data_IF_673963120041
#
_entry.id   IF_673963120041
#
_cell.length_a   1.000
_cell.length_b   1.000
_cell.length_c   1.000
_cell.angle_alpha   90.00
_cell.angle_beta   90.00
_cell.angle_gamma   90.00
#
_symmetry.space_group_name_H-M   'P 1'
#
loop_
_entity.id
_entity.type
_entity.pdbx_description
1 polymer ?
#
# COMPACT_ATOMS: atom_id res chain seq x y z
N UNK A 1 -6.52 -5.44 26.20
CA UNK A 1 -5.39 -6.52 26.98
C UNK A 1 -4.02 -6.26 25.12
N UNK A 2 -3.41 -6.90 26.52
CA UNK A 2 -2.11 -7.08 25.15
C UNK A 2 -1.95 -7.71 24.36
N UNK A 3 -1.62 -7.43 22.88
CA UNK A 3 -1.47 -7.93 21.74
C UNK A 3 -0.76 -9.67 21.64
N UNK A 4 -1.16 -10.65 21.92
CA UNK A 4 -0.42 -11.59 21.77
C UNK A 4 0.55 -11.82 20.39
N UNK A 5 -0.38 -11.90 19.17
CA UNK A 5 -0.15 -12.33 18.04
C UNK A 5 -0.69 -10.85 17.02
N UNK A 6 0.15 -10.85 15.66
CA UNK A 6 -0.92 -9.91 14.75
C UNK A 6 -1.38 -10.71 14.04
N UNK A 7 -3.23 -10.43 13.90
CA UNK A 7 -3.81 -11.42 12.78
C UNK A 7 -3.20 -10.82 11.34
N UNK A 8 -3.81 -11.85 10.52
CA UNK A 8 -4.00 -11.87 9.25
C UNK A 8 -4.80 -10.70 8.53
N UNK A 9 -4.61 -9.77 7.62
CA UNK A 9 -5.01 -8.61 7.30
C UNK A 9 -7.05 -9.04 7.16
N UNK A 10 -7.35 -7.99 7.44
CA UNK A 10 -9.02 -8.26 7.32
C UNK A 10 -9.42 -9.22 8.26
N UNK A 11 -8.53 -9.69 8.92
CA UNK A 11 -8.83 -11.08 9.74
C UNK A 11 -9.57 -12.20 8.85
N UNK A 12 -8.49 -12.39 8.04
CA UNK A 12 -8.47 -13.54 7.33
C UNK A 12 -8.44 -14.85 7.74
N UNK A 13 -9.24 -16.16 7.97
CA UNK A 13 -8.82 -17.21 8.28
C UNK A 13 -8.19 -18.42 7.45
N UNK A 14 -7.69 -17.87 6.42
CA UNK A 14 -7.04 -18.48 5.61
C UNK A 14 -5.69 -19.50 6.22
N UNK A 15 -5.30 -18.95 7.07
CA UNK A 15 -3.89 -19.63 7.34
C UNK A 15 -4.72 -20.32 8.69
N UNK A 16 -3.80 -21.44 8.99
CA UNK A 16 -3.96 -22.52 10.21
C UNK A 16 -2.56 -21.82 11.48
N UNK A 17 -2.91 -22.44 12.36
CA UNK A 17 -1.82 -22.08 13.48
C UNK A 17 -0.55 -21.72 14.01
N UNK A 18 -0.16 -22.19 13.15
CA UNK A 18 1.42 -22.15 12.96
C UNK A 18 1.57 -20.78 12.12
N UNK A 19 0.72 -20.98 10.52
CA UNK A 19 0.90 -20.11 10.01
C UNK A 19 0.80 -18.83 10.50
N UNK A 20 -0.31 -18.66 11.17
CA UNK A 20 -0.36 -17.31 12.07
C UNK A 20 0.59 -16.41 12.76
N UNK A 21 1.28 -17.40 13.65
CA UNK A 21 2.55 -17.41 14.53
C UNK A 21 3.55 -16.43 13.62
N UNK A 22 3.77 -17.35 12.07
CA UNK A 22 4.88 -17.01 10.90
C UNK A 22 4.18 -15.34 10.59
N UNK A 23 3.18 -15.60 10.44
CA UNK A 23 2.83 -14.39 10.02
C UNK A 23 3.05 -12.98 11.04
N UNK A 24 2.66 -13.36 12.25
CA UNK A 24 2.97 -12.38 12.94
C UNK A 24 4.23 -11.92 13.54
N UNK A 25 4.89 -12.90 13.42
CA UNK A 25 6.77 -12.58 13.42
C UNK A 25 7.11 -12.12 12.10
N UNK A 26 6.21 -12.46 10.76
CA UNK A 26 6.87 -11.42 9.98
C UNK A 26 6.33 -9.89 9.91
N UNK A 27 5.06 -9.60 10.12
CA UNK A 27 4.57 -8.66 11.02
C UNK A 27 5.90 -7.40 11.89
N UNK A 28 5.68 -8.10 12.80
CA UNK A 28 6.50 -7.59 14.42
C UNK A 28 7.88 -7.48 13.73
N UNK A 29 8.14 -8.12 12.88
CA UNK A 29 10.01 -7.73 12.04
C UNK A 29 10.29 -6.55 11.38
N UNK A 30 8.82 -6.03 10.97
CA UNK A 30 8.42 -5.18 9.71
C UNK A 30 8.51 -3.75 10.36
N UNK A 31 8.04 -3.80 11.62
CA UNK A 31 7.48 -2.91 12.87
C UNK A 31 8.76 -2.81 13.28
N UNK A 32 9.92 -3.84 13.66
CA UNK A 32 10.86 -3.11 14.20
C UNK A 32 12.07 -2.52 13.23
N UNK A 33 12.31 -3.52 11.93
CA UNK A 33 12.55 -2.74 10.99
C UNK A 33 12.34 -1.50 10.89
N UNK A 34 11.13 -0.81 10.70
CA UNK A 34 11.49 0.52 10.37
C UNK A 34 11.10 1.58 11.42
N UNK A 35 11.21 0.98 12.84
CA UNK A 35 11.25 1.28 13.92
C UNK A 35 12.87 2.19 13.83
N UNK A 36 13.63 0.99 13.90
CA UNK A 36 15.03 0.94 13.88
C UNK A 36 15.58 1.66 12.69
N UNK A 37 15.18 1.47 11.57
CA UNK A 37 15.93 2.18 10.22
C UNK A 37 16.32 3.96 10.34
N UNK A 38 17.73 3.85 10.60
CA UNK A 38 18.42 5.22 10.38
C UNK A 38 18.41 6.11 8.97
N UNK A 39 17.91 5.22 7.87
CA UNK A 39 18.27 5.77 6.34
C UNK A 39 19.55 5.23 5.72
N UNK A 40 20.40 4.31 6.22
CA UNK A 40 21.75 4.08 5.56
C UNK A 40 21.42 2.98 4.63
N UNK A 41 20.63 2.20 4.55
CA UNK A 41 20.28 1.24 3.56
C UNK A 41 19.53 1.65 2.60
N UNK A 42 19.18 3.24 2.74
CA UNK A 42 18.67 4.27 1.50
C UNK A 42 19.85 5.36 0.88
N UNK A 43 20.76 5.43 1.77
CA UNK A 43 21.79 6.27 1.33
C UNK A 43 21.26 7.67 1.86
N UNK A 44 20.56 7.82 3.29
CA UNK A 44 19.95 8.56 3.60
C UNK A 44 20.63 9.26 5.14
N UNK A 45 20.63 10.18 5.32
CA UNK A 45 21.07 10.60 7.19
C UNK A 45 19.72 11.67 7.50
N UNK A 46 19.36 11.32 8.55
CA UNK A 46 18.42 12.29 9.19
C UNK A 46 17.14 11.60 9.05
N UNK A 47 17.42 9.96 8.54
CA UNK A 47 15.96 9.20 8.92
C UNK A 47 15.86 8.53 9.99
N UNK A 48 15.92 8.09 10.86
CA UNK A 48 15.83 7.90 12.14
C UNK A 48 17.20 8.03 13.02
N UNK A 49 16.83 6.99 14.49
CA UNK A 49 15.65 6.14 14.23
C UNK A 49 14.51 6.92 14.93
N UNK A 50 13.21 6.41 14.17
CA UNK A 50 12.28 6.47 14.84
C UNK A 50 11.42 6.46 15.76
N UNK A 51 11.84 7.20 16.79
CA UNK A 51 11.69 6.52 18.34
C UNK A 51 10.26 7.00 18.79
N UNK A 52 9.42 7.64 18.25
CA UNK A 52 7.81 7.76 18.44
C UNK A 52 6.88 6.69 17.63
N UNK A 53 8.00 6.02 16.64
CA UNK A 53 7.10 4.69 15.81
C UNK A 53 7.36 3.53 16.89
N UNK A 54 6.69 2.38 17.27
CA UNK A 54 6.55 1.54 17.72
C UNK A 54 5.93 -0.09 17.74
N UNK A 55 6.70 -1.16 17.98
CA UNK A 55 5.78 -2.12 17.88
C UNK A 55 4.97 -2.83 19.23
N UNK A 56 3.88 -2.56 19.03
CA UNK A 56 2.91 -3.36 19.61
C UNK A 56 2.50 -4.76 20.29
N UNK A 57 3.39 -5.52 19.42
CA UNK A 57 3.45 -6.73 20.20
C UNK A 57 4.33 -6.95 21.43
N UNK A 58 5.81 -5.93 21.08
CA UNK A 58 6.75 -5.96 22.14
C UNK A 58 6.39 -4.95 22.91
N UNK A 59 6.05 -3.75 22.63
CA UNK A 59 5.84 -2.78 23.46
C UNK A 59 4.50 -2.21 23.31
N UNK A 60 3.62 -2.68 24.33
CA UNK A 60 2.16 -2.71 24.54
C UNK A 60 1.89 -1.68 24.94
N UNK A 61 0.76 -0.75 24.23
CA UNK A 61 0.25 0.23 24.38
C UNK A 61 -0.53 0.48 25.53
N UNK A 62 -0.35 1.91 26.11
CA UNK A 62 -0.81 2.42 27.12
C UNK A 62 -2.43 2.24 27.35
N UNK A 63 -3.37 2.14 28.73
CA UNK A 63 -4.35 2.39 28.66
C UNK A 63 -5.08 3.18 27.67
N UNK A 64 -4.70 4.53 27.21
CA UNK A 64 -4.74 5.41 27.02
C UNK A 64 -4.78 5.30 25.62
N UNK A 65 -4.90 3.70 25.25
CA UNK A 65 -4.57 3.58 23.38
C UNK A 65 -5.70 4.21 22.71
N UNK A 66 -5.85 4.99 21.65
CA UNK A 66 -7.16 5.17 20.66
C UNK A 66 -6.46 4.51 19.33
N UNK A 67 -7.78 4.00 18.35
CA UNK A 67 -7.47 4.03 16.84
C UNK A 67 -7.80 5.07 16.57
N UNK A 68 -7.33 5.60 14.96
CA UNK A 68 -7.18 6.56 13.96
C UNK A 68 -7.68 6.45 12.76
N UNK A 69 -8.87 6.16 11.92
CA UNK A 69 -8.62 5.72 10.47
C UNK A 69 -8.30 7.14 10.00
N UNK A 70 -6.83 6.78 8.98
CA UNK A 70 -6.46 7.58 8.05
C UNK A 70 -7.20 7.29 6.52
N UNK A 71 -7.87 8.19 6.00
CA UNK A 71 -9.11 7.45 4.86
C UNK A 71 -8.69 9.09 3.23
N UNK A 72 -8.42 8.18 2.33
CA UNK A 72 -8.61 8.85 1.35
C UNK A 72 -9.26 8.21 0.29
N UNK A 73 -9.07 8.84 -1.10
CA UNK A 73 -10.21 8.02 -2.22
C UNK A 73 -8.97 7.41 -3.42
N UNK A 74 -9.74 5.98 -3.77
CA UNK A 74 -9.30 5.07 -4.20
C UNK A 74 -8.56 5.14 -5.37
N UNK A 75 -9.47 6.27 -6.36
CA UNK A 75 -8.73 7.03 -7.46
C UNK A 75 -7.20 7.06 -7.70
N UNK A 76 -6.82 6.86 -8.53
CA UNK A 76 -4.99 7.19 -8.99
C UNK A 76 -4.99 8.98 -9.37
N UNK A 77 -4.40 9.92 -7.64
CA UNK A 77 -4.45 10.73 -8.54
C UNK A 77 -3.11 11.27 -9.35
N UNK A 78 -2.00 10.18 -9.53
CA UNK A 78 -1.27 10.38 -10.47
C UNK A 78 -1.94 10.36 -12.23
N UNK A 79 -3.07 9.56 -12.21
CA UNK A 79 -3.63 10.19 -13.57
C UNK A 79 -4.25 10.94 -13.56
N UNK A 80 -5.11 11.58 -12.53
CA UNK A 80 -5.95 12.67 -12.46
C UNK A 80 -5.27 13.98 -12.88
N UNK A 81 -3.96 13.83 -12.75
CA UNK A 81 -2.90 15.35 -12.57
C UNK A 81 -2.77 15.11 -14.06
N UNK A 82 -2.24 14.03 -14.99
CA UNK A 82 -1.89 14.02 -15.91
C UNK A 82 -2.86 13.87 -17.01
N UNK A 83 -4.41 13.96 -16.69
CA UNK A 83 -4.79 13.72 -17.61
C UNK A 83 -5.93 15.27 -17.73
N UNK A 84 -6.59 15.49 -18.93
CA UNK A 84 -7.32 16.50 -19.14
C UNK A 84 -8.96 17.00 -18.58
N UNK A 85 -9.55 15.95 -18.69
CA UNK A 85 -10.70 15.64 -18.59
C UNK A 85 -11.09 14.27 -17.54
N UNK A 86 -12.17 13.63 -17.27
CA UNK A 86 -12.67 12.22 -16.88
C UNK A 86 -12.44 11.31 -17.74
N UNK A 87 -12.84 11.67 -18.77
CA UNK A 87 -13.22 10.20 -19.84
C UNK A 87 -11.28 9.72 -19.77
N UNK A 88 -10.46 10.83 -20.13
CA UNK A 88 -9.54 10.71 -20.20
C UNK A 88 -8.87 10.22 -19.31
N UNK A 89 -9.22 10.67 -18.11
CA UNK A 89 -8.59 9.89 -16.35
C UNK A 89 -9.08 8.27 -16.55
N UNK A 90 -10.07 8.19 -16.82
CA UNK A 90 -11.10 7.15 -16.33
C UNK A 90 -10.60 5.67 -17.47
N UNK A 91 -10.69 6.19 -18.46
CA UNK A 91 -9.99 5.24 -19.43
C UNK A 91 -8.20 4.83 -19.16
N UNK A 92 -7.32 5.92 -18.76
CA UNK A 92 -6.21 6.10 -18.45
C UNK A 92 -6.10 4.79 -17.35
N UNK A 93 -6.98 5.06 -16.17
CA UNK A 93 -6.94 4.42 -14.77
C UNK A 93 -7.21 2.75 -15.17
N UNK A 94 -8.10 2.57 -16.08
CA UNK A 94 -9.25 1.46 -16.59
C UNK A 94 -7.81 0.21 -17.29
N UNK A 95 -6.88 0.99 -18.47
CA UNK A 95 -6.21 0.77 -18.84
C UNK A 95 -4.84 -0.31 -18.53
N UNK A 96 -4.19 0.11 -16.95
CA UNK A 96 -3.35 -1.29 -16.63
C UNK A 96 -3.46 -1.35 -15.47
N UNK A 97 -3.47 -2.12 -14.59
CA UNK A 97 -3.02 -2.43 -12.99
C UNK A 97 -1.89 -1.56 -12.32
N UNK A 98 -1.25 -1.16 -13.43
CA UNK A 98 0.31 -0.69 -12.94
C UNK A 98 0.11 1.31 -12.92
N UNK A 99 -0.85 1.80 -13.22
CA UNK A 99 -1.67 3.06 -12.82
C UNK A 99 -2.48 3.19 -11.91
N UNK A 100 -2.93 2.09 -11.21
CA UNK A 100 -3.92 1.88 -9.85
C UNK A 100 -3.24 1.92 -8.96
N UNK A 101 -2.71 3.12 -8.55
CA UNK A 101 -1.16 2.98 -7.91
C UNK A 101 -2.10 3.86 -6.12
N UNK A 102 -2.95 3.94 -6.17
CA UNK A 102 -3.49 4.07 -4.46
C UNK A 102 -4.24 3.24 -3.28
N UNK A 103 -3.49 1.59 -3.61
CA UNK A 103 -3.70 0.87 -2.89
C UNK A 103 -5.46 0.37 -2.82
N UNK A 104 -6.00 0.25 -3.90
CA UNK A 104 -6.73 -0.31 -4.49
C UNK A 104 -6.50 -0.37 -6.01
N UNK A 105 -7.32 -1.77 -6.36
CA UNK A 105 -7.35 -2.29 -7.91
C UNK A 105 -8.20 -2.92 -8.39
N UNK A 106 -8.28 -3.01 -9.60
CA UNK A 106 -9.57 -3.47 -9.90
C UNK A 106 -9.58 -4.25 -11.37
N UNK A 107 -10.47 -4.55 -11.71
CA UNK A 107 -10.78 -5.64 -12.67
C UNK A 107 -11.80 -5.91 -13.31
N UNK A 108 -12.67 -5.84 -14.36
CA UNK A 108 -14.00 -5.95 -14.90
C UNK A 108 -14.34 -7.38 -15.35
N UNK A 109 -15.81 -7.86 -15.88
CA UNK A 109 -16.18 -8.75 -16.34
C UNK A 109 -16.80 -7.83 -17.38
N UNK A 110 -16.86 -7.71 -18.19
CA UNK A 110 -17.69 -6.90 -19.98
C UNK A 110 -18.50 -8.04 -20.22
N UNK A 111 -19.79 -7.68 -20.72
CA UNK A 111 -21.10 -8.73 -21.79
C UNK A 111 -19.84 -9.07 -22.64
N UNK A 112 -19.42 -9.98 -23.36
CA UNK A 112 -19.09 -9.84 -25.00
C UNK A 112 -19.82 -9.13 -26.12
N UNK A 113 -20.83 -9.03 -26.18
CA UNK A 113 -21.71 -8.56 -27.10
C UNK A 113 -21.61 -6.95 -26.99
N UNK A 114 -22.32 -6.53 -26.12
CA UNK A 114 -22.78 -5.03 -25.60
C UNK A 114 -21.42 -4.43 -25.63
N UNK A 115 -20.20 -4.93 -24.83
CA UNK A 115 -19.08 -4.54 -24.25
C UNK A 115 -19.49 -4.02 -22.93
N UNK A 116 -20.82 -3.98 -22.11
CA UNK A 116 -21.62 -3.23 -21.30
C UNK A 116 -20.64 -3.96 -20.01
N UNK A 117 -20.38 -3.32 -18.68
CA UNK A 117 -19.86 -3.98 -17.45
C UNK A 117 -20.61 -4.81 -17.20
N UNK A 118 -20.45 -6.30 -16.35
CA UNK A 118 -21.05 -6.90 -15.86
C UNK A 118 -21.07 -6.83 -14.00
N UNK A 119 -19.86 -6.73 -13.82
CA UNK A 119 -18.98 -6.99 -13.06
C UNK A 119 -17.85 -6.27 -12.58
N UNK A 120 -17.66 -5.31 -11.59
CA UNK A 120 -16.17 -5.07 -11.10
C UNK A 120 -15.49 -5.50 -9.66
N UNK A 121 -14.58 -6.08 -10.00
CA UNK A 121 -13.89 -6.33 -8.87
C UNK A 121 -12.66 -5.69 -8.57
N UNK A 122 -12.86 -5.03 -7.14
CA UNK A 122 -11.63 -4.30 -6.11
C UNK A 122 -11.37 -5.16 -5.27
N UNK A 123 -9.72 -4.79 -4.80
CA UNK A 123 -8.70 -5.52 -3.89
C UNK A 123 -7.79 -4.14 -3.45
N UNK A 124 -8.06 -4.59 -2.32
CA UNK A 124 -6.71 -4.48 -1.48
C UNK A 124 -6.32 -5.13 -0.85
N UNK A 125 -5.69 -6.33 -0.91
CA UNK A 125 -5.37 -7.59 -0.51
C UNK A 125 -3.44 -6.69 -0.85
N UNK A 126 -2.84 -6.72 0.59
CA UNK A 126 -1.18 -7.04 0.12
C UNK A 126 -0.62 -7.92 -0.63
N UNK A 127 0.86 -7.72 -1.58
CA UNK A 127 1.29 -8.82 -2.16
C UNK A 127 1.92 -9.64 -0.74
N UNK A 128 2.54 -9.18 0.01
CA UNK A 128 3.30 -9.74 1.36
C UNK A 128 2.08 -10.86 1.58
N UNK A 129 1.07 -10.56 1.95
CA UNK A 129 0.26 -11.98 2.67
C UNK A 129 0.12 -12.82 1.28
N UNK A 130 -0.38 -12.60 0.24
CA UNK A 130 -0.39 -13.67 -1.49
C UNK A 130 1.10 -14.16 -1.31
N UNK A 131 2.18 -13.36 -1.31
CA UNK A 131 3.30 -14.19 -1.35
C UNK A 131 3.80 -15.24 -0.06
N UNK A 132 3.57 -14.75 1.33
CA UNK A 132 3.40 -16.04 2.38
C UNK A 132 2.51 -16.81 2.03
N UNK A 133 1.17 -16.72 1.68
CA UNK A 133 0.51 -18.04 1.38
C UNK A 133 0.60 -18.78 -0.04
N UNK A 134 1.10 -17.82 -0.51
CA UNK A 134 2.17 -18.80 -1.86
C UNK A 134 3.14 -19.80 -1.21
N UNK A 135 3.95 -19.33 -0.49
CA UNK A 135 5.31 -19.99 -0.13
C UNK A 135 4.69 -20.82 1.21
N UNK A 136 3.27 -20.95 1.84
CA UNK A 136 3.45 -21.90 2.45
C UNK A 136 1.87 -22.77 2.92
N UNK A 137 1.33 -22.39 1.63
CA UNK A 137 0.05 -23.38 1.41
C UNK A 137 -0.55 -23.27 0.03
N UNK A 138 0.16 -23.33 -0.73
CA UNK A 138 -0.04 -23.37 -2.44
C UNK A 138 -1.67 -23.87 -2.96
N UNK A 139 -2.09 -24.67 -2.18
CA UNK A 139 -3.35 -25.32 -1.98
C UNK A 139 -4.32 -24.34 -2.10
N UNK A 140 -4.17 -23.66 -1.11
CA UNK A 140 -4.84 -22.82 -0.60
C UNK A 140 -5.13 -21.21 -1.04
N UNK A 141 -3.78 -20.88 -2.07
CA UNK A 141 -4.09 -20.06 -3.14
C UNK A 141 -4.76 -20.44 -4.23
N UNK A 142 -4.90 -21.71 -4.56
CA UNK A 142 -5.58 -22.17 -5.93
C UNK A 142 -6.57 -22.49 -5.57
N UNK A 143 -6.97 -22.58 -4.36
CA UNK A 143 -8.94 -22.63 -4.05
C UNK A 143 -9.68 -21.15 -3.57
N UNK A 144 -8.62 -20.38 -3.63
CA UNK A 144 -8.66 -18.67 -3.03
C UNK A 144 -9.32 -18.26 -4.76
N UNK A 145 -7.93 -18.15 -5.55
CA UNK A 145 -8.69 -17.84 -6.69
C UNK A 145 -9.25 -18.39 -7.84
N UNK A 146 -9.59 -19.95 -7.39
CA UNK A 146 -11.26 -20.54 -7.85
C UNK A 146 -12.21 -19.91 -7.35
N UNK A 147 -12.31 -19.62 -6.35
CA UNK A 147 -13.62 -18.92 -5.60
C UNK A 147 -13.43 -17.69 -6.03
N UNK A 148 -12.51 -16.77 -5.66
CA UNK A 148 -12.56 -15.03 -5.96
C UNK A 148 -12.53 -14.71 -7.42
N UNK A 149 -12.01 -15.57 -8.26
CA UNK A 149 -11.40 -14.91 -9.60
C UNK A 149 -12.30 -15.67 -10.78
N UNK A 150 -11.69 -16.96 -11.10
CA UNK A 150 -12.23 -18.20 -11.83
C UNK A 150 -11.61 -19.53 -11.20
N UNK A 151 -13.34 -20.46 -11.97
CA UNK A 151 -13.32 -21.95 -11.44
C UNK A 151 -12.12 -22.83 -12.21
N UNK A 152 -11.40 -21.92 -13.33
CA UNK A 152 -10.98 -22.31 -14.52
C UNK A 152 -9.34 -22.34 -13.96
N UNK A 153 -8.78 -21.95 -12.40
CA UNK A 153 -7.84 -21.84 -12.43
C UNK A 153 -7.04 -22.73 -12.31
N UNK A 154 -5.52 -22.89 -12.35
CA UNK A 154 -5.23 -24.20 -12.11
C UNK A 154 -3.63 -23.95 -11.72
N UNK A 155 -3.21 -24.89 -11.28
CA UNK A 155 -1.67 -24.38 -9.97
C UNK A 155 -0.86 -23.90 -11.13
N UNK A 156 -0.71 -24.89 -12.11
CA UNK A 156 0.40 -24.26 -13.33
C UNK A 156 0.23 -22.41 -13.41
N UNK A 157 -0.87 -22.09 -13.54
CA UNK A 157 -0.99 -20.98 -13.86
C UNK A 157 -0.44 -19.79 -12.85
N UNK A 158 -0.52 -20.23 -11.54
CA UNK A 158 -0.17 -19.54 -10.46
C UNK A 158 1.09 -19.92 -9.92
N UNK A 159 1.93 -20.81 -10.25
CA UNK A 159 3.26 -20.90 -10.10
C UNK A 159 4.26 -21.72 -10.97
N UNK A 160 5.36 -21.04 -11.07
CA UNK A 160 6.19 -21.57 -11.60
C UNK A 160 6.88 -23.41 -11.52
N UNK A 161 7.84 -23.69 -12.24
CA UNK A 161 8.05 -25.19 -12.61
C UNK A 161 8.51 -25.08 -11.11
N UNK A 162 9.10 -24.47 -10.69
CA UNK A 162 9.92 -24.61 -9.22
C UNK A 162 9.38 -24.46 -7.73
N UNK A 163 7.90 -24.39 -8.43
CA UNK A 163 6.92 -24.11 -6.95
C UNK A 163 6.73 -22.64 -6.68
N UNK A 164 7.28 -21.75 -6.92
CA UNK A 164 7.34 -20.11 -7.00
C UNK A 164 5.86 -19.35 -7.17
N UNK A 165 5.34 -18.92 -6.44
CA UNK A 165 4.18 -18.20 -6.29
C UNK A 165 4.38 -16.93 -7.22
N UNK A 166 3.83 -16.91 -8.72
CA UNK A 166 3.68 -15.71 -9.80
C UNK A 166 2.45 -14.56 -9.12
N UNK A 167 3.20 -13.58 -8.56
CA UNK A 167 2.20 -12.78 -8.31
C UNK A 167 1.27 -11.69 -9.26
N UNK A 168 2.24 -11.62 -10.53
CA UNK A 168 1.45 -11.44 -11.08
C UNK A 168 1.00 -12.47 -12.68
N UNK A 169 0.43 -13.33 -12.58
CA UNK A 169 -0.29 -14.36 -13.22
C UNK A 169 -1.30 -14.10 -14.36
N UNK A 170 -1.76 -14.56 -15.35
CA UNK A 170 -2.41 -14.21 -16.06
C UNK A 170 -3.91 -14.67 -15.86
N UNK A 171 -4.23 -14.17 -14.39
CA UNK A 171 -5.29 -13.86 -13.34
C UNK A 171 -5.54 -12.86 -12.87
N UNK A 172 -4.34 -12.08 -12.69
CA UNK A 172 -4.28 -11.20 -11.67
C UNK A 172 -3.13 -10.26 -12.35
N UNK A 173 -2.84 -9.68 -13.88
CA UNK A 173 -2.45 -9.07 -13.47
C UNK A 173 -3.08 -8.12 -15.28
N UNK A 174 -4.00 -7.58 -15.06
CA UNK A 174 -4.79 -6.98 -16.41
C UNK A 174 -6.05 -6.52 -15.41
N UNK A 175 -6.67 -5.56 -16.12
CA UNK A 175 -7.72 -4.51 -15.81
C UNK A 175 -9.04 -5.59 -16.49
N UNK A 176 -8.92 -6.85 -16.49
CA UNK A 176 -10.06 -7.74 -17.08
C UNK A 176 -10.20 -8.95 -16.20
N UNK A 177 -10.46 -9.82 -15.71
CA UNK A 177 -10.65 -11.39 -16.16
C UNK A 177 -10.21 -11.42 -14.56
N UNK A 178 -9.81 -10.65 -13.53
CA UNK A 178 -9.19 -10.69 -12.02
C UNK A 178 -8.63 -9.87 -11.64
N UNK A 179 -9.23 -9.72 -10.26
CA UNK A 179 -8.00 -8.72 -9.28
C UNK A 179 -7.94 -9.49 -8.12
N UNK A 180 -7.53 -10.42 -7.92
CA UNK A 180 -7.23 -10.74 -6.72
C UNK A 180 -6.24 -10.36 -5.72
N UNK A 181 -5.23 -9.91 -5.97
CA UNK A 181 -4.69 -8.79 -4.61
C UNK A 181 -3.57 -7.59 -5.49
N UNK A 182 -3.36 -7.30 -5.01
CA UNK A 182 -2.29 -5.66 -5.17
C UNK A 182 -1.07 -5.80 -6.27
N UNK A 183 -1.00 -5.55 -7.00
CA UNK A 183 0.48 -5.86 -8.02
C UNK A 183 1.53 -4.70 -8.26
N UNK A 184 0.56 -3.45 -8.27
CA UNK A 184 1.12 -2.26 -8.14
C UNK A 184 2.61 -2.42 -7.04
N UNK A 185 3.71 -1.81 -7.51
CA UNK A 185 5.10 -1.80 -6.87
C UNK A 185 4.85 -1.38 -5.53
N UNK A 186 3.94 0.00 -5.24
CA UNK A 186 3.98 1.13 -4.47
C UNK A 186 2.48 0.41 -3.47
N UNK A 187 1.99 -0.40 -3.79
CA UNK A 187 1.09 -0.72 -2.78
C UNK A 187 1.17 -2.02 -2.69
N UNK A 188 2.07 -1.84 -1.23
CA UNK A 188 2.22 -3.03 -0.67
C UNK A 188 2.74 -2.75 1.09
N UNK A 189 2.72 -3.47 1.92
CA UNK A 189 2.24 -3.47 3.51
C UNK A 189 3.65 -2.76 3.59
N UNK A 190 4.75 -3.43 3.23
CA UNK A 190 6.14 -2.74 3.80
C UNK A 190 6.19 -0.92 3.41
N UNK A 191 5.59 -0.27 2.39
CA UNK A 191 5.73 0.89 1.97
C UNK A 191 4.93 1.67 3.12
N UNK A 192 3.38 1.08 3.33
CA UNK A 192 2.27 1.48 4.38
C UNK A 192 3.10 1.46 5.97
N UNK A 193 3.85 0.93 6.33
CA UNK A 193 4.40 0.40 7.39
C UNK A 193 6.08 1.51 7.32
N UNK A 194 6.61 1.67 6.26
CA UNK A 194 7.18 2.92 6.38
C UNK A 194 7.07 4.37 6.39
N UNK A 195 5.89 4.65 5.67
CA UNK A 195 5.17 5.84 5.46
C UNK A 195 5.09 6.31 6.96
N UNK A 196 4.56 5.41 7.72
CA UNK A 196 3.54 5.18 9.02
C UNK A 196 4.71 5.77 9.99
N UNK A 197 6.04 4.97 9.84
CA UNK A 197 7.26 4.86 10.81
C UNK A 197 7.68 6.26 10.49
N UNK A 198 8.31 6.98 9.10
CA UNK A 198 9.01 8.04 8.36
C UNK A 198 8.21 9.09 8.82
N UNK A 199 7.03 9.05 8.53
CA UNK A 199 6.23 10.50 9.05
C UNK A 199 6.04 10.38 10.85
N UNK A 200 6.81 9.63 11.73
CA UNK A 200 6.80 9.85 13.18
C UNK A 200 7.91 10.96 13.31
N UNK A 201 8.64 11.29 12.30
CA UNK A 201 9.90 11.84 12.95
C UNK A 201 9.52 13.39 12.87
N UNK A 202 9.24 13.90 13.92
CA UNK A 202 9.27 15.66 13.73
C UNK A 202 10.30 16.32 13.03
N UNK A 203 10.37 17.40 11.99
CA UNK A 203 11.33 18.08 11.69
C UNK A 203 11.33 19.69 11.29
N UNK A 204 12.28 19.83 11.82
CA UNK A 204 12.70 21.52 12.26
C UNK A 204 13.17 22.33 11.13
N UNK A 205 13.38 23.03 10.46
CA UNK A 205 14.30 24.16 9.82
C UNK A 205 14.11 25.31 10.39
N UNK A 206 15.33 25.91 10.79
CA UNK A 206 15.86 27.09 11.13
C UNK A 206 14.99 27.82 12.29
N UNK A 207 14.69 26.75 13.39
CA UNK A 207 13.95 27.11 14.67
C UNK A 207 12.70 26.58 14.44
N UNK A 208 11.87 26.41 12.95
CA UNK A 208 10.49 26.45 13.01
C UNK A 208 10.16 24.98 12.38
N UNK A 209 9.26 24.22 13.55
CA UNK A 209 8.63 23.04 12.88
C UNK A 209 8.01 23.13 11.58
N UNK A 210 8.10 21.97 10.85
CA UNK A 210 7.67 21.35 9.77
C UNK A 210 6.06 21.06 9.95
N UNK A 211 5.58 21.67 9.43
CA UNK A 211 3.64 21.37 9.85
C UNK A 211 2.80 21.49 8.30
N UNK A 212 3.58 21.44 7.12
CA UNK A 212 2.58 21.47 5.77
C UNK A 212 2.64 20.07 5.16
N UNK A 213 1.78 19.67 4.67
CA UNK A 213 1.32 18.13 4.16
C UNK A 213 2.87 18.12 3.23
N UNK A 214 2.65 18.85 2.10
CA UNK A 214 4.65 18.76 1.14
C UNK A 214 5.29 18.81 1.63
N UNK A 215 5.67 20.20 2.72
CA UNK A 215 6.87 20.05 3.59
C UNK A 215 7.40 19.32 4.01
N UNK A 216 6.67 17.97 4.23
CA UNK A 216 7.09 16.87 5.65
C UNK A 216 7.03 15.80 4.66
N UNK A 217 6.62 15.59 3.59
CA UNK A 217 6.81 14.68 2.65
C UNK A 217 8.00 15.12 1.65
N UNK A 218 8.23 16.08 1.34
CA UNK A 218 9.81 16.60 0.12
C UNK A 218 11.07 16.23 1.46
N UNK A 219 10.42 16.90 2.93
CA UNK A 219 11.72 16.78 3.89
C UNK A 219 12.20 15.36 3.99
N UNK A 220 10.77 14.76 4.99
CA UNK A 220 11.07 13.45 5.02
C UNK A 220 11.96 12.23 3.87
N UNK A 221 11.12 12.69 2.66
CA UNK A 221 11.87 11.65 1.53
C UNK A 221 10.93 10.13 1.65
N UNK A 222 9.67 9.90 2.49
CA UNK A 222 9.16 8.81 2.68
C UNK A 222 8.28 8.69 1.98
N UNK A 223 8.00 8.48 0.39
CA UNK A 223 7.13 8.57 -0.61
C UNK A 223 6.89 9.55 -1.90
N UNK A 224 5.40 8.88 -2.08
CA UNK A 224 5.50 9.63 -3.76
C UNK A 224 4.51 11.50 -3.18
N UNK A 225 5.07 12.43 -3.54
CA UNK A 225 4.43 13.76 -3.02
C UNK A 225 3.45 13.84 -3.72
N UNK A 226 2.77 13.67 -5.07
CA UNK A 226 1.56 13.90 -5.60
C UNK A 226 0.69 12.46 -6.11
N UNK A 227 0.88 11.56 -4.64
CA UNK A 227 -0.43 10.48 -4.68
C UNK A 227 -1.10 11.41 -3.36
N UNK A 228 -2.71 11.08 -3.52
CA UNK A 228 -3.38 10.95 -2.40
C UNK A 228 -2.38 10.73 -1.14
N UNK A 229 -2.93 9.02 -0.97
CA UNK A 229 -1.98 8.49 0.48
C UNK A 229 -0.96 9.17 0.88
N UNK A 230 0.32 9.19 0.21
CA UNK A 230 1.44 8.98 0.94
C UNK A 230 1.82 10.42 1.82
N UNK A 231 1.43 11.47 0.99
CA UNK A 231 1.64 12.86 1.58
C UNK A 231 0.62 12.90 2.70
N UNK A 232 -0.94 12.77 2.59
CA UNK A 232 -2.28 12.80 3.41
C UNK A 232 -1.78 11.78 4.57
N UNK A 233 -1.34 10.46 4.67
CA UNK A 233 -0.44 9.18 5.86
C UNK A 233 0.32 10.48 6.35
N UNK A 234 1.35 10.93 5.97
CA UNK A 234 2.33 11.54 6.37
C UNK A 234 2.09 12.56 7.20
N UNK A 235 1.19 13.76 7.05
CA UNK A 235 0.64 14.82 7.93
C UNK A 235 -0.36 14.16 8.94
N UNK A 236 -1.03 13.73 8.53
CA UNK A 236 -1.74 13.15 10.17
C UNK A 236 -0.90 12.60 10.83
N UNK A 237 -0.22 11.16 10.37
CA UNK A 237 0.71 10.90 11.38
C UNK A 237 1.69 11.82 11.82
N UNK A 238 2.43 12.94 11.68
CA UNK A 238 3.09 13.49 11.92
C UNK A 238 2.55 14.59 13.30
N UNK A 239 1.22 15.42 12.71
CA UNK A 239 0.39 15.91 13.53
C UNK A 239 0.07 15.33 14.61
N UNK A 240 0.08 13.64 14.68
CA UNK A 240 0.06 12.85 16.06
C UNK A 240 1.45 13.32 16.54
N UNK A 241 2.27 12.83 15.87
CA UNK A 241 3.81 13.31 16.43
C UNK A 241 4.19 14.60 17.57
N UNK A 242 3.81 15.39 16.34
CA UNK A 242 3.95 16.71 17.42
C UNK A 242 3.03 16.99 18.62
N UNK A 243 1.82 16.45 18.67
CA UNK A 243 0.98 16.03 20.05
C UNK A 243 1.44 15.76 20.73
N UNK A 244 2.91 15.02 20.58
CA UNK A 244 3.44 14.53 21.72
C UNK A 244 3.16 12.83 22.17
N UNK A 245 2.58 12.54 21.15
CA UNK A 245 2.12 10.60 20.73
C UNK A 245 2.78 9.41 20.50
N UNK A 246 3.00 8.50 21.04
CA UNK A 246 3.69 6.97 20.36
C UNK A 246 2.75 6.34 19.56
N UNK A 247 3.08 6.27 18.12
CA UNK A 247 2.23 6.30 17.31
C UNK A 247 2.47 4.56 16.28
N UNK A 248 1.66 3.70 16.30
CA UNK A 248 1.81 2.11 15.49
C UNK A 248 0.76 2.33 14.42
N UNK A 249 0.91 1.33 13.86
CA UNK A 249 -0.57 1.08 13.09
C UNK A 249 -1.03 -0.40 13.70
N UNK A 250 -2.70 0.16 14.09
CA UNK A 250 -3.84 -1.34 14.50
C UNK A 250 -3.79 -2.70 13.81
N UNK A 251 -4.21 -3.54 14.72
CA UNK A 251 -4.07 -4.90 14.38
C UNK A 251 -5.78 -5.30 14.19
N UNK A 252 -5.57 -5.71 12.35
CA UNK A 252 -4.78 -6.33 12.06
C UNK A 252 -4.12 -5.10 10.99
N UNK A 253 -3.06 -5.07 10.66
CA UNK A 253 -2.19 -4.06 10.27
C UNK A 253 -2.26 -4.14 8.27
N UNK A 254 -2.86 -3.59 7.67
CA UNK A 254 -3.20 -3.40 6.15
C UNK A 254 -4.12 -2.60 5.78
N UNK A 255 -3.83 -2.22 5.01
CA UNK A 255 -4.93 -1.02 4.16
C UNK A 255 -6.28 -1.82 3.99
N UNK A 256 -7.72 -0.93 4.06
CA UNK A 256 -8.93 -1.64 4.30
C UNK A 256 -9.45 -0.75 2.91
N UNK A 257 -10.76 -1.11 2.39
CA UNK A 257 -11.53 -1.02 1.70
C UNK A 257 -12.79 0.07 2.69
N UNK A 258 -12.50 1.45 3.09
CA UNK A 258 -13.52 1.66 4.09
C UNK A 258 -15.37 2.37 3.60
N UNK A 259 -15.29 2.02 2.01
CA UNK A 259 -16.83 2.10 1.65
C UNK A 259 -16.35 2.44 0.36
N UNK A 260 -18.28 2.43 -0.59
CA UNK A 260 -18.41 2.94 -1.29
C UNK A 260 -19.51 3.79 -1.03
N UNK A 261 -19.33 5.12 -1.88
CA UNK A 261 -20.40 6.03 -1.58
C UNK A 261 -21.16 5.84 -2.98
N UNK A 262 -22.30 5.97 -2.81
CA UNK A 262 -23.41 5.56 -4.02
C UNK A 262 -24.22 6.65 -4.24
N UNK A 263 -24.04 7.73 -3.41
CA UNK A 263 -25.32 8.81 -3.22
C UNK A 263 -25.68 9.37 -4.72
N UNK A 264 -24.50 9.77 -5.66
CA UNK A 264 -25.00 10.03 -7.38
C UNK A 264 -25.24 9.44 -7.97
N UNK A 265 -25.38 7.88 -7.80
CA UNK A 265 -25.80 6.49 -8.42
C UNK A 265 -27.10 6.60 -8.97
N UNK A 266 -27.75 6.13 -10.19
CA UNK A 266 -29.14 6.15 -10.86
C UNK A 266 -29.09 4.60 -11.13
N UNK A 267 -29.76 4.17 -10.51
CA UNK A 267 -30.55 2.34 -11.07
C UNK A 267 -31.67 2.80 -11.95
N UNK A 268 -31.98 1.99 -13.12
CA UNK A 268 -32.45 1.98 -14.25
C UNK A 268 -34.21 1.90 -13.25
N UNK A 269 -33.98 0.35 -12.55
CA UNK A 269 -35.50 0.21 -11.77
C UNK A 269 -35.55 1.05 -10.37
N UNK A 270 -35.16 2.03 -10.66
CA UNK A 270 -34.86 2.48 -8.93
C UNK A 270 -34.67 2.15 -7.77
N UNK A 271 -34.36 0.79 -7.38
CA UNK A 271 -33.28 -0.04 -6.55
C UNK A 271 -32.30 0.90 -6.12
N UNK A 272 -31.75 0.63 -4.92
CA UNK A 272 -30.65 1.34 -3.96
C UNK A 272 -29.46 0.69 -4.94
N UNK A 273 -28.85 1.16 -5.64
CA UNK A 273 -27.10 1.13 -6.18
C UNK A 273 -26.56 0.80 -4.87
N UNK A 274 -26.21 1.17 -3.66
CA UNK A 274 -25.75 0.66 -2.73
C UNK A 274 -25.69 -1.34 -2.41
N UNK A 275 -26.87 -1.80 -2.91
CA UNK A 275 -27.32 -3.08 -2.81
C UNK A 275 -26.85 -3.94 -3.29
N UNK A 276 -26.28 -3.64 -4.45
CA UNK A 276 -25.16 -4.05 -5.42
C UNK A 276 -23.74 -4.05 -4.64
N UNK A 277 -23.11 -3.61 -3.94
CA UNK A 277 -21.59 -3.49 -3.41
C UNK A 277 -22.22 -4.85 -2.10
N UNK A 278 -20.61 -5.66 -2.48
CA UNK A 278 -20.44 -6.97 -1.49
C UNK A 278 -19.11 -6.93 -1.08
N UNK A 279 -18.80 -6.94 -0.09
CA UNK A 279 -17.90 -7.29 0.48
C UNK A 279 -17.33 -9.12 0.70
N UNK A 280 -16.09 -9.86 0.29
CA UNK A 280 -16.15 -10.79 -0.64
C UNK A 280 -15.03 -11.20 0.49
N UNK A 281 -14.18 -10.43 0.79
CA UNK A 281 -13.03 -10.83 1.69
C UNK A 281 -12.27 -9.49 2.77
N UNK A 282 -12.30 -10.44 3.88
CA UNK A 282 -12.29 -9.43 5.43
C UNK A 282 -13.37 -9.12 6.06
N UNK A 283 -13.51 -8.15 6.90
CA UNK A 283 -15.12 -7.80 7.41
C UNK A 283 -15.87 -6.65 7.27
N UNK A 284 -16.70 -6.19 7.58
CA UNK A 284 -17.07 -4.86 7.01
C UNK A 284 -15.78 -3.59 7.14
N UNK A 285 -15.64 -3.73 8.67
CA UNK A 285 -15.10 -2.81 8.90
C UNK A 285 -13.18 -2.61 8.68
N UNK A 286 -12.75 -3.98 8.67
CA UNK A 286 -11.49 -4.40 7.62
C UNK A 286 -11.90 -5.14 6.36
N UNK A 287 -12.26 -4.08 5.17
CA UNK A 287 -12.78 -5.00 4.08
C UNK A 287 -11.44 -4.86 3.24
N UNK A 288 -11.50 -6.22 2.37
CA UNK A 288 -10.00 -6.18 1.68
C UNK A 288 -10.39 -6.49 0.03
N UNK A 289 -11.36 -7.05 0.07
CA UNK A 289 -11.69 -6.96 -1.35
C UNK A 289 -13.72 -7.18 -1.66
N UNK A 290 -14.23 -6.30 -2.68
CA UNK A 290 -15.28 -6.04 -2.87
C UNK A 290 -15.83 -6.23 -3.97
N UNK A 291 -17.05 -6.58 -4.69
CA UNK A 291 -17.64 -7.02 -5.61
C UNK A 291 -18.89 -5.84 -5.84
N UNK A 292 -19.16 -4.98 -7.30
CA UNK A 292 -20.01 -4.46 -7.64
C UNK A 292 -20.29 -5.08 -8.64
N UNK A 293 -22.12 -5.92 -8.70
CA UNK A 293 -22.41 -6.54 -9.56
C UNK A 293 -23.78 -6.43 -9.35
N UNK A 294 -25.15 -6.04 -10.58
CA UNK A 294 -26.50 -6.46 -10.04
C UNK A 294 -26.61 -7.93 -10.17
N UNK A 295 -27.57 -8.31 -9.57
CA UNK A 295 -28.21 -9.67 -9.44
C UNK A 295 -28.55 -9.78 -10.76
N UNK A 296 -28.81 -11.20 -10.91
CA UNK A 296 -29.57 -11.49 -12.16
C UNK A 296 -31.02 -11.74 -12.45
N UNK A 297 -31.64 -11.17 -13.00
CA UNK A 297 -33.07 -10.84 -13.29
C UNK A 297 -33.37 -9.60 -13.45
N UNK A 298 -32.86 -8.49 -13.19
CA UNK A 298 -32.84 -7.31 -13.28
C UNK A 298 -33.13 -6.34 -14.36
N UNK A 299 -32.98 -7.22 -15.28
CA UNK A 299 -32.78 -6.70 -16.72
C UNK A 299 -32.03 -5.88 -17.05
N UNK A 300 -31.52 -5.17 -16.43
CA UNK A 300 -29.59 -4.01 -16.55
C UNK A 300 -28.78 -5.23 -16.03
N UNK A 301 -27.93 -4.00 -16.26
CA UNK A 301 -26.22 -4.93 -16.05
C UNK A 301 -25.23 -3.28 -15.26
N UNK A 302 -24.30 -3.38 -14.41
CA UNK A 302 -23.58 -2.58 -13.91
C UNK A 302 -23.50 -1.57 -15.20
N UNK A 303 -23.05 -1.60 -16.34
CA UNK A 303 -22.77 -0.29 -17.09
C UNK A 303 -23.78 0.00 -17.37
N UNK A 304 -25.41 -0.27 -16.98
CA UNK A 304 -26.42 0.56 -17.54
C UNK A 304 -27.08 1.78 -16.11
N UNK A 305 -26.21 1.64 -15.11
CA UNK A 305 -26.15 2.26 -13.63
C UNK A 305 -25.34 3.83 -14.10
N UNK A 306 -26.45 5.15 -13.79
CA UNK A 306 -25.94 6.07 -13.85
C UNK A 306 -24.94 6.88 -13.12
N UNK A 307 -23.68 7.58 -13.07
CA UNK A 307 -22.96 8.23 -12.24
C UNK A 307 -22.99 9.95 -12.53
N UNK A 308 -24.00 10.81 -11.73
CA UNK A 308 -23.65 11.85 -12.42
C UNK A 308 -24.37 12.08 -14.03
N UNK A 309 -25.39 10.80 -13.89
CA UNK A 309 -26.10 11.44 -15.31
C UNK A 309 -25.12 10.82 -16.60
N UNK A 310 -24.26 10.27 -15.89
CA UNK A 310 -23.31 9.50 -17.05
C UNK A 310 -23.45 7.95 -16.85
N UNK A 311 -23.36 7.23 -17.97
CA UNK A 311 -23.08 5.23 -17.95
C UNK A 311 -22.07 5.32 -17.72
N UNK A 312 -22.05 3.81 -16.25
CA UNK A 312 -20.75 3.64 -15.91
C UNK A 312 -20.09 3.32 -17.30
N UNK A 313 -19.17 3.39 -18.04
CA UNK A 313 -18.31 3.11 -19.06
C UNK A 313 -17.31 1.87 -18.17
N UNK A 314 -16.31 2.98 -17.53
CA UNK A 314 -15.04 2.64 -16.91
C UNK A 314 -15.57 1.68 -15.06
N UNK A 315 -14.54 0.98 -14.72
CA UNK A 315 -14.78 1.13 -13.61
C UNK A 315 -13.88 2.19 -12.41
N UNK A 316 -13.41 2.53 -13.17
CA UNK A 316 -12.56 4.39 -12.79
C UNK A 316 -13.52 4.92 -12.31
N UNK A 317 -14.82 4.97 -12.82
CA UNK A 317 -15.48 6.09 -12.07
C UNK A 317 -16.22 5.42 -11.13
N UNK A 318 -16.31 4.37 -10.41
CA UNK A 318 -17.01 3.86 -9.42
C UNK A 318 -15.65 4.05 -8.47
N UNK A 319 -14.25 4.04 -8.63
CA UNK A 319 -13.30 4.07 -8.07
C UNK A 319 -13.64 5.83 -7.26
N UNK A 320 -13.54 6.93 -8.26
CA UNK A 320 -13.78 8.31 -7.69
C UNK A 320 -14.57 8.04 -6.13
N UNK A 321 -15.77 7.33 -6.06
CA UNK A 321 -16.26 7.19 -4.68
C UNK A 321 -16.06 6.04 -3.85
N UNK A 322 -14.91 5.24 -3.77
CA UNK A 322 -14.32 4.26 -3.24
C UNK A 322 -13.50 5.37 -2.34
N UNK A 323 -13.20 4.69 -0.69
CA UNK A 323 -12.42 5.25 -0.07
C UNK A 323 -11.51 3.74 0.54
N UNK A 324 -10.31 4.45 0.67
CA UNK A 324 -9.43 3.12 1.20
C UNK A 324 -9.16 4.10 2.46
N UNK A 325 -8.45 2.88 3.81
CA UNK A 325 -7.95 3.34 4.87
C UNK A 325 -6.76 2.57 5.25
N UNK A 326 -6.06 3.29 5.77
CA UNK A 326 -5.30 2.08 6.85
C UNK A 326 -6.06 2.85 8.14
N UNK A 327 -5.71 2.43 9.41
CA UNK A 327 -6.16 2.68 11.13
C UNK A 327 -4.80 2.81 11.66
N UNK A 328 -4.19 3.41 12.36
CA UNK A 328 -3.21 4.08 13.05
C UNK A 328 -3.39 3.67 14.64
N UNK A 329 -2.90 3.27 15.64
CA UNK A 329 -3.13 3.73 16.77
C UNK A 329 -2.07 4.04 17.88
N UNK A 330 -2.57 4.85 18.18
CA UNK A 330 -1.94 6.39 19.17
C UNK A 330 -1.83 5.92 20.20
N UNK A 331 -1.46 5.91 21.47
CA UNK A 331 -0.44 5.86 22.82
C UNK A 331 -0.03 6.99 23.56
N UNK A 332 0.26 7.04 25.05
CA UNK A 332 0.93 8.07 25.94
C UNK A 332 1.09 8.88 25.42
N UNK A 333 -0.09 9.48 25.78
CA UNK A 333 -1.12 10.91 25.06
C UNK A 333 -0.65 11.66 25.48
N UNK A 334 0.04 12.76 24.79
CA UNK A 334 0.96 13.84 25.24
C UNK A 334 2.47 13.72 26.43
N UNK A 335 2.88 12.24 26.04
CA UNK A 335 3.98 11.65 26.99
C UNK A 335 5.41 11.49 26.27
N UNK A 336 5.07 11.84 24.91
CA UNK A 336 6.55 11.35 24.25
C UNK A 336 7.44 12.56 24.52
N UNK A 337 8.81 12.10 24.52
CA UNK A 337 9.68 13.40 24.58
C UNK A 337 10.91 13.13 23.77
N UNK A 338 10.64 12.79 22.85
CA UNK A 338 11.41 12.42 21.70
C UNK A 338 11.17 13.50 20.72
N UNK A 339 12.80 14.70 20.66
CA UNK A 339 13.26 15.83 19.93
C UNK A 339 12.88 16.02 18.79
N UNK A 340 12.23 17.17 18.09
CA UNK A 340 12.41 17.61 16.87
C UNK A 340 14.06 17.07 15.90
N UNK A 341 14.09 16.59 15.05
CA UNK A 341 15.21 16.33 13.90
C UNK A 341 15.09 17.66 13.31
N UNK A 342 16.81 18.19 13.44
CA UNK A 342 17.20 19.52 12.69
C UNK A 342 17.64 19.10 11.47
N UNK A 343 16.59 19.62 10.48
CA UNK A 343 16.87 19.30 8.80
C UNK A 343 15.88 18.02 8.72
N UNK A 344 16.09 18.22 7.31
CA UNK A 344 15.60 16.85 6.51
C UNK A 344 16.25 15.70 6.27
N UNK A 345 16.05 14.35 5.89
CA UNK A 345 16.66 13.23 5.07
C UNK A 345 17.01 13.70 3.79
N UNK A 346 18.81 13.33 3.75
CA UNK A 346 19.68 14.02 2.74
C UNK A 346 20.32 12.63 2.34
N UNK A 347 21.01 13.31 0.93
CA UNK A 347 21.64 11.64 0.65
C UNK A 347 23.04 12.00 1.72
N UNK A 348 23.28 10.74 1.95
CA UNK A 348 25.02 10.42 2.49
C UNK A 348 26.19 10.96 1.80
N UNK A 349 26.72 12.34 2.42
CA UNK A 349 28.38 12.25 1.61
C UNK A 349 28.68 10.95 1.14
N UNK A 350 28.35 11.22 -0.31
CA UNK A 350 29.54 10.65 -1.06
C UNK A 350 30.99 10.13 -0.55
N UNK A 351 32.06 9.24 -0.41
CA UNK A 351 32.99 9.26 0.17
C UNK A 351 33.79 9.65 -0.98
N UNK A 352 34.75 11.03 -0.66
CA UNK A 352 35.56 11.31 -1.44
C UNK A 352 36.62 10.52 -2.14
N UNK A 353 36.38 10.27 -3.53
CA UNK A 353 37.21 9.28 -4.28
C UNK A 353 38.85 9.57 -3.98
N UNK A 354 39.17 9.04 -3.37
CA UNK A 354 40.39 9.05 -3.22
C UNK A 354 41.63 9.05 -3.95
N UNK A 355 41.57 9.96 -5.02
CA UNK A 355 42.59 10.02 -6.05
C UNK A 355 44.19 10.25 -5.32
N UNK A 356 44.19 8.11 -5.60
CA UNK A 356 45.61 7.92 -5.86
C UNK A 356 46.33 8.52 -6.64
N UNK A 357 47.30 9.53 -6.11
CA UNK A 357 48.45 9.93 -6.70
C UNK A 357 48.95 8.95 -7.29
N UNK A 358 48.90 8.77 -8.94
CA UNK A 358 49.97 8.23 -9.78
C UNK A 358 50.71 8.87 -9.83
N UNK A 359 52.21 9.00 -8.47
CA UNK A 359 53.22 9.60 -8.76
C UNK A 359 53.82 8.94 -8.27
N UNK A 360 54.01 7.49 -7.64
CA UNK A 360 55.13 6.69 -7.03
C UNK A 360 55.25 5.37 -7.89
N UNK A 361 54.75 5.06 -9.18
CA UNK A 361 55.05 4.17 -10.09
C UNK A 361 56.01 4.43 -10.76
N UNK A 362 56.46 5.43 -11.35
CA UNK A 362 57.42 5.64 -11.96
C UNK A 362 59.24 6.03 -11.69
N UNK A 363 59.08 5.85 -10.26
CA UNK A 363 60.81 5.97 -9.81
C UNK A 363 60.87 4.49 -9.46
N UNK A 364 60.11 3.39 -9.88
CA UNK A 364 60.86 2.26 -9.44
C UNK A 364 61.46 1.27 -11.20
N UNK A 365 60.88 2.17 -12.23
CA UNK A 365 61.48 1.60 -13.64
C UNK A 365 62.89 2.28 -14.26
N UNK A 366 63.55 3.34 -13.60
CA UNK A 366 64.76 4.07 -13.79
C UNK A 366 65.62 3.54 -12.98
N UNK A 367 65.48 2.65 -12.21
CA UNK A 367 66.92 2.10 -11.23
C UNK A 367 67.39 1.03 -11.73
N UNK A 368 66.26 -0.14 -13.02
CA UNK A 368 67.18 -1.13 -13.85
C UNK A 368 67.87 -0.88 -14.73
N UNK A 369 68.66 -0.06 -15.27
CA UNK A 369 69.16 0.38 -16.54
C UNK A 369 70.50 0.92 -16.53
N UNK A 370 71.02 0.64 -15.30
CA UNK A 370 72.65 1.24 -15.05
C UNK A 370 72.84 0.26 -14.39
N UNK A 371 73.44 -0.99 -14.69
CA UNK A 371 74.52 -2.08 -14.43
C UNK A 371 74.16 -3.32 -15.14
N UNK A 372 75.38 -3.60 -16.51
CA UNK A 372 75.59 -4.46 -17.12
C UNK A 372 76.62 -4.34 -18.07
N UNK A 373 77.99 -3.84 -17.91
CA UNK A 373 79.12 -4.18 -19.05
C UNK A 373 78.85 -5.83 -19.44
#
# INVERSE_FOLDING_TARGET
MALTSFDPPGFLSDLNQVQRQQWSDFVSSQLDTARNRDGSDLGLANDGPRLQFFNALKDPPDPDAVEKDISWTAFPRLVEIDSVNDIQRWRKADNSRDVQDEYCEWSVIRDPTTHKIMQVMFTCEGPEYWSFLGASNPAKVLELYQRHVSPKVTMQDLFSAQGTYDPRNRFNNSTEGGAMHLIQQNNTLAAEIEIAGAATIIRERDGQILTGEQDLIICGRYGQTERHSDPHIGAEVNALARAHHDITLANPIGLCIAGLSTVTFKTPDGSDPASYWRITRGTPEKALRAIYEVPPGKGFVVGDIMINDQPIQFAAQIADFISIKLTGLVTRLGKSAVPPVNGCAQPLPQPKAVLASVTSILSAAEARHVTRR
#
